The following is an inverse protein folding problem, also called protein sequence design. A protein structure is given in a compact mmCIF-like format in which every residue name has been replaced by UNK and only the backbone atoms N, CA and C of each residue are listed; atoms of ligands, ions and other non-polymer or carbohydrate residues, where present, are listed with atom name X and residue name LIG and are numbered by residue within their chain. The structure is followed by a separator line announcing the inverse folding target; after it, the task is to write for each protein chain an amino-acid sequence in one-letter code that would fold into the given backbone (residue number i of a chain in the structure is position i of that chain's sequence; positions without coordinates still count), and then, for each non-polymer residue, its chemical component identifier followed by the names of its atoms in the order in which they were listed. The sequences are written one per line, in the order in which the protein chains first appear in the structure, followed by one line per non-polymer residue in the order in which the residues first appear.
data_IF_088600904548
#
_entry.id   IF_088600904548
#
_cell.length_a   1.000
_cell.length_b   1.000
_cell.length_c   1.000
_cell.angle_alpha   90.00
_cell.angle_beta   90.00
_cell.angle_gamma   90.00
#
_symmetry.space_group_name_H-M   'P 1'
#
loop_
_entity.id
_entity.type
_entity.pdbx_description
1 polymer ?
#
# COMPACT_ATOMS: atom_id res chain seq x y z
N UNK A 1 -5.05 28.22 -28.82
CA UNK A 1 -5.59 27.55 -27.21
C UNK A 1 -4.06 26.95 -26.64
N UNK A 2 -3.12 28.02 -26.71
CA UNK A 2 -1.57 27.30 -25.71
C UNK A 2 -1.90 26.63 -24.98
N UNK A 3 -1.43 25.44 -24.97
CA UNK A 3 -1.34 24.16 -24.01
C UNK A 3 -0.61 24.78 -23.04
N UNK A 4 -1.39 25.14 -21.53
CA UNK A 4 -0.07 25.50 -20.60
C UNK A 4 0.18 23.98 -19.57
N UNK A 5 1.65 23.79 -19.99
CA UNK A 5 2.06 22.76 -19.15
C UNK A 5 1.66 22.45 -18.03
N UNK A 6 1.14 21.80 -17.39
CA UNK A 6 0.17 20.87 -16.83
C UNK A 6 1.67 20.25 -15.61
N UNK A 7 2.69 20.89 -14.58
CA UNK A 7 3.77 20.23 -13.81
C UNK A 7 2.72 19.03 -12.67
N UNK A 8 2.49 17.90 -13.04
CA UNK A 8 2.55 16.78 -12.02
C UNK A 8 3.59 16.47 -11.21
N UNK A 9 3.01 16.66 -10.41
CA UNK A 9 4.68 16.22 -9.14
C UNK A 9 4.43 14.59 -8.60
N UNK A 10 4.78 13.99 -8.83
CA UNK A 10 4.26 11.98 -8.52
C UNK A 10 5.66 11.75 -7.53
N UNK A 11 5.11 11.28 -6.57
CA UNK A 11 5.81 10.87 -5.48
C UNK A 11 5.82 9.09 -5.44
N UNK A 12 6.22 8.19 -5.51
CA UNK A 12 5.76 6.78 -5.19
C UNK A 12 6.81 6.58 -3.47
N UNK A 13 6.20 6.43 -2.67
CA UNK A 13 6.69 5.69 -1.53
C UNK A 13 6.30 4.48 -1.13
N UNK A 14 7.22 3.45 -0.90
CA UNK A 14 7.66 2.19 -0.61
C UNK A 14 7.96 1.76 0.89
N UNK A 15 7.13 1.32 1.28
CA UNK A 15 7.28 0.57 2.81
C UNK A 15 7.18 -1.11 2.54
N UNK A 16 8.24 -1.64 3.25
CA UNK A 16 8.60 -3.15 3.45
C UNK A 16 8.23 -3.45 4.32
N UNK A 17 7.59 -4.57 4.89
CA UNK A 17 7.09 -5.21 6.23
C UNK A 17 8.12 -6.85 5.82
N UNK A 18 9.31 -6.87 6.30
CA UNK A 18 9.93 -8.15 5.94
C UNK A 18 10.23 -9.02 7.44
N UNK A 19 10.48 -9.83 7.40
CA UNK A 19 10.29 -11.09 8.94
C UNK A 19 11.89 -11.01 9.11
N UNK A 20 12.59 -11.50 10.13
CA UNK A 20 14.07 -11.44 10.27
C UNK A 20 14.45 -11.75 9.96
N UNK A 21 14.63 -12.78 8.40
CA UNK A 21 15.42 -14.12 7.99
C UNK A 21 15.14 -12.89 6.51
N UNK A 22 14.40 -12.07 6.61
CA UNK A 22 13.82 -11.19 5.06
C UNK A 22 13.31 -12.09 3.93
N UNK A 23 13.15 -12.94 3.94
CA UNK A 23 12.54 -13.74 3.16
C UNK A 23 11.24 -13.99 2.67
N UNK A 24 10.34 -13.28 3.57
CA UNK A 24 9.21 -13.53 3.60
C UNK A 24 8.17 -11.87 3.96
N UNK A 25 7.33 -11.55 3.67
CA UNK A 25 7.07 -9.92 4.13
C UNK A 25 5.78 -9.27 3.11
N UNK A 26 5.75 -8.47 2.77
CA UNK A 26 4.90 -7.37 2.17
C UNK A 26 5.27 -6.25 2.19
N UNK A 27 5.39 -5.56 0.79
CA UNK A 27 5.60 -4.52 0.11
C UNK A 27 4.21 -4.41 0.19
N UNK A 28 4.32 -1.94 0.85
CA UNK A 28 3.15 -1.14 0.62
C UNK A 28 3.45 0.01 -0.41
N UNK A 29 3.13 -0.11 -1.69
CA UNK A 29 3.42 0.75 -2.63
C UNK A 29 2.11 1.84 -2.11
N UNK A 30 2.98 3.48 -2.44
CA UNK A 30 1.94 4.14 -2.29
C UNK A 30 1.88 5.26 -3.39
N UNK A 31 1.42 5.76 -4.86
CA UNK A 31 1.52 6.42 -5.23
C UNK A 31 0.93 8.11 -4.96
N UNK A 32 1.19 9.15 -4.68
CA UNK A 32 1.02 10.56 -4.27
C UNK A 32 1.18 11.29 -5.75
N UNK A 33 0.08 11.87 -6.05
CA UNK A 33 0.17 12.92 -7.25
C UNK A 33 -0.65 14.36 -6.32
N UNK A 34 0.58 14.93 -6.57
CA UNK A 34 0.35 16.96 -6.24
C UNK A 34 0.15 16.62 -4.71
N UNK A 35 0.71 15.82 -4.15
CA UNK A 35 0.49 16.16 -2.62
C UNK A 35 -0.86 15.19 -1.85
N UNK A 36 -1.82 14.30 -3.06
CA UNK A 36 -2.63 13.86 -2.63
C UNK A 36 -1.95 12.38 -2.80
N UNK A 37 -2.77 11.41 -1.52
CA UNK A 37 -2.61 9.75 -2.25
C UNK A 37 -3.48 9.57 -3.23
N UNK A 38 -3.54 8.82 -4.45
CA UNK A 38 -3.71 8.52 -5.81
C UNK A 38 -4.12 6.89 -6.00
N UNK A 39 -2.96 6.46 -5.08
CA UNK A 39 -3.42 4.65 -5.48
C UNK A 39 -2.45 4.12 -4.30
N UNK A 40 -3.17 2.89 -3.89
CA UNK A 40 -2.30 2.36 -2.56
C UNK A 40 -2.42 0.72 -3.61
N UNK A 41 -0.75 0.16 -3.50
CA UNK A 41 -1.01 -1.19 -3.82
C UNK A 41 -0.07 -2.21 -2.84
N UNK A 42 -0.85 -3.42 -2.66
CA UNK A 42 0.08 -4.20 -1.65
C UNK A 42 0.38 -5.60 -2.21
N UNK A 43 1.28 -6.24 -1.81
CA UNK A 43 2.28 -7.35 -2.77
C UNK A 43 2.68 -7.77 -1.74
N UNK A 44 2.68 -9.03 -1.74
CA UNK A 44 3.17 -10.48 -0.44
C UNK A 44 4.80 -10.88 -1.46
N UNK A 45 5.57 -11.31 -0.59
CA UNK A 45 6.88 -12.10 -0.76
C UNK A 45 6.94 -13.01 0.16
N UNK A 46 7.68 -14.23 -0.69
CA UNK A 46 7.30 -15.42 -0.07
C UNK A 46 8.43 -15.91 -0.85
N UNK A 47 10.00 -16.23 -0.34
CA UNK A 47 11.44 -17.23 -0.08
C UNK A 47 12.06 -16.85 -1.44
N UNK A 48 11.73 -15.84 -1.99
CA UNK A 48 12.09 -15.41 -3.33
C UNK A 48 11.20 -15.09 -4.41
N UNK A 49 9.63 -15.51 -4.48
CA UNK A 49 8.54 -15.21 -4.96
C UNK A 49 7.89 -13.75 -4.49
N UNK A 50 7.55 -13.39 -5.87
CA UNK A 50 6.51 -11.63 -5.33
C UNK A 50 4.97 -12.26 -6.08
N UNK A 51 4.22 -11.88 -4.77
CA UNK A 51 3.07 -12.41 -6.10
C UNK A 51 2.63 -10.57 -6.74
N UNK A 52 1.49 -11.43 -7.47
CA UNK A 52 0.75 -10.02 -8.33
C UNK A 52 0.28 -9.11 -7.09
N UNK A 53 0.52 -7.36 -7.71
CA UNK A 53 0.39 -6.97 -6.75
C UNK A 53 -1.09 -6.29 -6.84
N UNK A 54 -2.10 -5.79 -5.54
CA UNK A 54 -3.41 -6.04 -5.54
C UNK A 54 -3.71 -4.35 -5.13
N UNK A 55 -3.99 -3.71 -6.48
CA UNK A 55 -4.66 -2.29 -6.32
C UNK A 55 -5.50 -1.97 -5.41
N UNK A 56 -5.80 -1.76 -4.02
CA UNK A 56 -7.27 -1.23 -3.64
C UNK A 56 -8.03 0.05 -4.11
N UNK A 57 -8.97 0.22 -4.72
CA UNK A 57 -10.17 1.17 -4.60
C UNK A 57 -10.33 1.44 -3.26
N UNK A 58 -11.36 2.78 -3.60
CA UNK A 58 -11.88 3.64 -2.44
C UNK A 58 -12.31 2.65 -1.16
N UNK A 59 -13.31 1.49 -1.82
CA UNK A 59 -13.99 0.70 -0.72
C UNK A 59 -12.79 -0.58 -0.17
N UNK A 60 -12.17 -1.16 -0.63
CA UNK A 60 -11.27 -1.91 -0.15
C UNK A 60 -10.43 -1.49 0.74
N UNK A 61 -9.99 -0.24 0.49
CA UNK A 61 -8.95 0.48 1.52
C UNK A 61 -9.90 0.62 3.11
N UNK A 62 -11.20 1.17 2.83
CA UNK A 62 -12.12 1.14 3.86
C UNK A 62 -12.07 -0.12 4.71
N UNK A 63 -12.76 -0.77 4.13
CA UNK A 63 -12.73 -2.62 4.25
C UNK A 63 -12.07 -2.58 5.30
N UNK A 64 -10.44 -3.10 4.60
CA UNK A 64 -9.13 -3.06 5.04
C UNK A 64 -9.12 -2.08 6.59
N UNK A 65 -9.08 -1.31 6.66
CA UNK A 65 -8.72 -0.38 7.51
C UNK A 65 -9.89 -0.36 8.90
N UNK A 66 -11.40 -1.14 8.46
CA UNK A 66 -12.18 -1.56 9.17
C UNK A 66 -11.79 -2.74 10.21
N UNK A 67 -11.20 -3.47 9.29
CA UNK A 67 -10.86 -5.19 9.71
C UNK A 67 -9.20 -4.97 10.79
N UNK A 68 -8.59 -4.04 10.20
CA UNK A 68 -6.93 -3.89 11.22
C UNK A 68 -7.67 -2.76 12.23
N UNK A 69 -8.62 -2.20 12.39
CA UNK A 69 -8.94 -1.48 13.40
C UNK A 69 -9.92 -2.35 14.52
N UNK A 70 -10.52 -3.45 14.01
CA UNK A 70 -10.92 -4.49 14.79
C UNK A 70 -10.01 -5.48 15.33
N UNK A 71 -8.84 -6.12 15.00
CA UNK A 71 -7.96 -6.78 15.32
C UNK A 71 -7.23 -6.18 16.35
N UNK A 72 -6.51 -4.51 15.98
CA UNK A 72 -6.20 -3.48 17.10
C UNK A 72 -6.82 -3.20 18.38
N UNK A 73 -8.10 -3.24 17.96
CA UNK A 73 -9.02 -3.02 19.77
C UNK A 73 -9.30 -4.06 20.78
N UNK A 74 -8.98 -5.44 19.86
CA UNK A 74 -8.32 -6.99 21.06
C UNK A 74 -7.29 -6.98 21.52
N UNK A 75 -7.08 -7.04 22.73
CA UNK A 75 -5.58 -6.75 23.41
C UNK A 75 -4.75 -8.29 23.05
N UNK A 76 -4.98 -9.00 22.04
CA UNK A 76 -4.63 -10.16 21.35
C UNK A 76 -4.74 -11.46 22.12
N UNK A 77 -5.77 -11.28 23.08
CA UNK A 77 -6.68 -12.87 23.08
C UNK A 77 -7.01 -13.72 22.03
N UNK A 78 -6.58 -14.44 21.31
CA UNK A 78 -6.65 -15.38 20.57
C UNK A 78 -5.73 -16.71 20.38
#
# INVERSE_FOLDING_TARGET
MALRRQKNNIQNLNLIIANEDEKAGMTIDQTILNGKSAAVSFRLVNGGRKSAAVKLDRQACADLLEAVTEILATDGDF
#
